data_IF_529239126110
#
_entry.id   IF_529239126110
#
_cell.length_a   1.000
_cell.length_b   1.000
_cell.length_c   1.000
_cell.angle_alpha   90.00
_cell.angle_beta   90.00
_cell.angle_gamma   90.00
#
_symmetry.space_group_name_H-M   'P 1'
#
loop_
_entity.id
_entity.type
_entity.pdbx_description
1 polymer ?
#
# COMPACT_ATOMS: atom_id res chain seq x y z
N UNK A 1 8.18 -16.82 -4.00
CA UNK A 1 7.71 -15.36 -5.24
C UNK A 1 7.67 -15.40 -6.13
N UNK A 2 7.51 -16.93 -6.51
CA UNK A 2 8.03 -17.29 -8.12
C UNK A 2 6.95 -17.07 -8.72
N UNK A 3 5.63 -16.92 -8.20
CA UNK A 3 4.34 -16.31 -8.79
C UNK A 3 3.86 -15.31 -8.77
N UNK A 4 4.20 -14.12 -8.65
CA UNK A 4 4.66 -13.02 -8.73
C UNK A 4 4.54 -12.36 -10.14
N UNK A 5 6.27 -12.73 -10.39
CA UNK A 5 6.23 -12.48 -11.91
C UNK A 5 5.96 -12.80 -12.83
N UNK A 6 4.61 -14.00 -12.54
CA UNK A 6 4.28 -14.14 -13.92
C UNK A 6 3.03 -13.38 -14.18
N UNK A 7 2.40 -12.77 -13.26
CA UNK A 7 1.30 -11.85 -13.07
C UNK A 7 1.64 -10.28 -13.14
N UNK A 8 3.37 -9.86 -12.71
CA UNK A 8 3.27 -8.86 -13.47
C UNK A 8 3.69 -8.67 -14.42
N UNK A 9 4.48 -9.64 -15.44
CA UNK A 9 4.67 -9.35 -16.71
C UNK A 9 3.37 -9.12 -17.39
N UNK A 10 2.35 -10.15 -16.91
CA UNK A 10 0.87 -10.30 -17.75
C UNK A 10 0.33 -8.70 -17.86
N UNK A 11 0.47 -7.50 -16.34
CA UNK A 11 0.26 -6.75 -16.15
C UNK A 11 0.98 -5.41 -16.99
N UNK A 12 2.21 -5.78 -17.09
CA UNK A 12 3.38 -5.32 -17.59
C UNK A 12 2.77 -5.02 -18.98
N UNK A 13 2.99 -5.89 -19.79
CA UNK A 13 2.15 -6.34 -21.60
C UNK A 13 1.09 -5.59 -21.38
N UNK A 14 0.08 -5.64 -20.47
CA UNK A 14 -1.50 -5.19 -20.99
C UNK A 14 -0.97 -3.61 -20.70
N UNK A 15 -0.62 -2.84 -20.07
CA UNK A 15 -0.02 -1.19 -19.38
C UNK A 15 1.09 -0.96 -20.27
N UNK A 16 2.00 -1.47 -20.91
CA UNK A 16 3.33 -0.64 -21.27
C UNK A 16 4.31 -0.04 -19.62
N UNK A 17 5.48 -0.09 -20.15
CA UNK A 17 6.11 0.03 -18.68
C UNK A 17 6.32 2.03 -18.57
N UNK A 18 5.92 2.21 -19.57
CA UNK A 18 5.82 3.83 -19.58
C UNK A 18 4.44 4.35 -18.57
N UNK A 19 3.76 3.43 -18.62
CA UNK A 19 2.75 4.00 -17.11
C UNK A 19 3.22 3.13 -16.08
N UNK A 20 3.96 2.49 -16.10
CA UNK A 20 4.35 1.73 -14.76
C UNK A 20 5.26 2.42 -13.72
N UNK A 21 5.16 3.20 -12.62
CA UNK A 21 5.78 4.24 -11.60
C UNK A 21 6.09 3.20 -10.94
N UNK A 22 7.18 2.67 -10.82
CA UNK A 22 8.63 1.73 -10.16
C UNK A 22 9.21 2.73 -8.51
N UNK A 23 9.59 2.12 -7.58
CA UNK A 23 10.05 2.95 -6.53
C UNK A 23 9.52 4.86 -5.88
N UNK A 24 7.89 4.84 -6.35
CA UNK A 24 7.79 5.81 -5.84
C UNK A 24 6.70 5.56 -4.58
N UNK A 25 6.83 5.90 -3.37
CA UNK A 25 5.68 5.70 -2.75
C UNK A 25 4.89 7.09 -2.29
N UNK A 26 3.36 6.23 -2.60
CA UNK A 26 2.58 7.35 -2.00
C UNK A 26 2.12 7.09 -0.80
N UNK A 27 2.16 8.89 -0.43
CA UNK A 27 1.93 9.37 1.51
C UNK A 27 0.35 10.02 1.14
N UNK A 28 -0.15 10.42 0.44
CA UNK A 28 -1.38 11.17 0.72
C UNK A 28 -2.17 11.15 -0.56
N UNK A 29 -3.43 11.24 -0.48
CA UNK A 29 -4.67 11.77 -1.86
C UNK A 29 -4.68 12.93 -1.15
N UNK A 30 -5.19 13.78 -2.32
CA UNK A 30 -5.87 14.97 -2.63
C UNK A 30 -7.31 14.68 -3.14
N UNK A 31 -8.38 15.22 -2.70
CA UNK A 31 -9.85 15.87 -2.76
C UNK A 31 -10.09 17.02 -4.07
N UNK A 32 -10.84 16.81 -4.20
CA UNK A 32 -11.28 17.68 -5.42
C UNK A 32 -11.23 19.01 -4.97
N UNK A 33 -11.03 20.55 -5.47
CA UNK A 33 -11.22 21.36 -4.46
C UNK A 33 -12.36 22.39 -4.38
N UNK A 34 -13.68 21.91 -5.70
CA UNK A 34 -14.77 22.21 -5.77
C UNK A 34 -15.65 21.19 -5.94
N UNK A 35 -15.88 20.07 -6.37
CA UNK A 35 -16.40 18.79 -5.63
C UNK A 35 -16.36 18.07 -4.38
N UNK A 36 -17.07 18.51 -2.96
CA UNK A 36 -17.31 17.95 -1.90
C UNK A 36 -17.02 15.96 -2.21
N UNK A 37 -15.97 15.16 -1.37
CA UNK A 37 -16.37 14.16 -1.41
C UNK A 37 -15.83 13.17 -2.53
N UNK A 38 -14.85 14.46 -3.86
CA UNK A 38 -14.67 13.50 -4.98
C UNK A 38 -12.96 13.84 -4.93
N UNK A 39 -12.40 12.51 -4.98
CA UNK A 39 -10.92 11.88 -5.21
C UNK A 39 -10.59 12.90 -6.66
N UNK A 40 -9.18 13.84 -6.65
CA UNK A 40 -8.85 14.19 -7.65
C UNK A 40 -6.75 13.95 -7.50
N UNK A 41 -6.52 13.30 -6.76
CA UNK A 41 -4.74 12.71 -7.06
C UNK A 41 -4.79 12.34 -5.67
N UNK A 42 -3.08 11.78 -5.96
CA UNK A 42 -2.09 11.58 -4.97
C UNK A 42 -1.04 12.32 -5.15
N UNK A 43 -0.54 12.06 -3.50
CA UNK A 43 1.17 12.99 -3.80
C UNK A 43 2.22 11.66 -3.09
N UNK A 44 3.11 11.72 -3.74
CA UNK A 44 4.31 10.64 -3.49
C UNK A 44 5.48 10.91 -3.75
N UNK A 45 6.67 10.23 -3.17
CA UNK A 45 7.68 10.74 -3.66
C UNK A 45 8.47 9.32 -3.95
N UNK A 46 9.73 9.39 -4.92
CA UNK A 46 10.63 8.45 -5.18
C UNK A 46 11.88 8.34 -3.85
N UNK A 47 11.89 7.09 -3.61
CA UNK A 47 13.11 6.37 -2.97
C UNK A 47 13.95 6.29 -3.61
N UNK A 48 14.51 6.80 -4.63
CA UNK A 48 15.89 7.07 -6.02
C UNK A 48 16.20 8.01 -5.85
N UNK A 49 15.65 8.92 -6.05
CA UNK A 49 15.76 10.31 -6.17
C UNK A 49 15.19 11.45 -5.41
N UNK A 50 15.55 12.49 -5.50
CA UNK A 50 15.13 13.62 -4.66
C UNK A 50 14.00 14.54 -5.87
N UNK A 51 12.71 13.53 -6.09
CA UNK A 51 11.46 14.14 -6.70
C UNK A 51 9.87 13.55 -6.14
N UNK A 52 9.56 14.68 -6.20
CA UNK A 52 8.04 14.53 -5.71
C UNK A 52 6.93 14.30 -6.94
N UNK A 53 6.22 13.02 -6.73
CA UNK A 53 5.07 12.95 -7.32
C UNK A 53 3.93 13.66 -7.46
N UNK A 54 3.39 14.20 -8.19
CA UNK A 54 2.12 14.58 -8.01
C UNK A 54 1.38 14.32 -8.71
N UNK A 55 0.38 13.28 -8.57
CA UNK A 55 -0.73 12.61 -9.75
C UNK A 55 -1.85 12.81 -9.58
N UNK A 56 -2.86 13.59 -11.10
CA UNK A 56 -3.91 13.43 -11.35
C UNK A 56 -4.44 12.75 -11.66
N UNK A 57 -5.97 12.40 -11.13
CA UNK A 57 -6.35 11.26 -11.90
C UNK A 57 -8.40 11.44 -11.46
N UNK A 58 -8.77 11.06 -12.38
CA UNK A 58 -10.45 11.03 -12.32
C UNK A 58 -11.08 10.06 -11.60
N UNK A 59 -10.28 8.83 -11.57
CA UNK A 59 -10.30 7.46 -10.48
C UNK A 59 -9.45 6.79 -10.49
N UNK A 60 -9.61 6.32 -8.92
CA UNK A 60 -8.29 5.68 -8.55
C UNK A 60 -8.07 4.65 -7.82
N UNK A 61 -7.72 3.76 -7.50
CA UNK A 61 -7.91 2.33 -6.75
C UNK A 61 -6.34 2.49 -6.03
N UNK A 62 -6.78 2.06 -4.74
CA UNK A 62 -5.47 1.97 -3.40
C UNK A 62 -5.55 0.59 -2.99
N UNK A 63 -4.51 0.22 -3.86
CA UNK A 63 -4.31 -1.61 -3.59
C UNK A 63 -3.20 -1.83 -2.93
N UNK A 64 -2.89 -0.96 -1.55
CA UNK A 64 -1.26 -0.75 -0.88
C UNK A 64 -1.47 -2.00 -0.27
N UNK A 65 -2.29 -3.06 0.28
CA UNK A 65 -2.49 -4.41 1.10
C UNK A 65 -3.02 -4.10 2.50
N UNK A 66 -2.15 -4.64 3.23
CA UNK A 66 -3.40 -4.28 4.59
C UNK A 66 -2.01 -3.65 5.83
N UNK A 67 -2.14 -4.17 6.85
CA UNK A 67 -1.26 -3.76 7.94
C UNK A 67 -0.30 -4.81 9.11
N UNK A 68 0.82 -4.47 8.97
CA UNK A 68 1.58 -5.71 10.07
C UNK A 68 2.26 -4.64 10.75
N UNK A 69 3.03 -5.60 11.64
CA UNK A 69 4.23 -4.86 12.92
C UNK A 69 3.77 -3.69 13.52
N UNK A 70 2.15 -3.55 13.73
CA UNK A 70 1.44 -2.92 14.49
C UNK A 70 1.01 -2.87 16.20
N UNK A 71 1.61 -4.68 16.38
CA UNK A 71 1.51 -5.08 17.42
C UNK A 71 3.17 -5.59 17.60
N UNK A 72 3.18 -5.81 19.21
CA UNK A 72 4.74 -6.11 18.87
C UNK A 72 5.03 -7.60 18.94
N UNK A 73 5.25 -8.45 17.98
CA UNK A 73 5.89 -9.63 17.54
C UNK A 73 6.35 -10.48 18.79
N UNK A 74 6.07 -11.96 18.39
CA UNK A 74 6.99 -13.03 19.16
C UNK A 74 8.86 -12.69 19.46
N UNK A 75 8.66 -12.12 18.00
CA UNK A 75 10.77 -12.27 17.91
C UNK A 75 10.96 -10.95 17.97
N UNK A 76 12.23 -10.16 18.49
CA UNK A 76 11.72 -8.76 18.87
C UNK A 76 13.21 -8.13 18.42
N UNK A 77 13.98 -8.80 18.03
CA UNK A 77 15.78 -9.15 17.38
C UNK A 77 15.23 -8.95 16.26
N UNK A 78 16.75 -9.64 15.46
CA UNK A 78 16.76 -9.94 13.97
C UNK A 78 15.02 -10.51 13.20
N UNK A 79 14.79 -11.06 14.08
CA UNK A 79 13.23 -11.69 13.98
C UNK A 79 12.08 -10.82 13.25
N UNK A 80 12.20 -9.84 13.77
CA UNK A 80 11.26 -9.12 13.87
C UNK A 80 10.59 -8.45 12.49
N UNK A 81 11.42 -8.81 11.28
CA UNK A 81 11.28 -9.45 10.04
C UNK A 81 10.06 -10.31 9.50
N UNK A 82 10.53 -11.18 10.21
CA UNK A 82 9.20 -12.11 10.35
C UNK A 82 8.20 -12.35 10.53
N UNK A 83 7.42 -11.47 10.12
CA UNK A 83 6.12 -11.63 10.75
C UNK A 83 5.41 -12.96 9.40
N UNK A 84 4.62 -13.15 9.96
CA UNK A 84 3.37 -14.20 8.71
C UNK A 84 2.67 -13.50 7.65
N UNK A 85 2.51 -12.02 7.99
CA UNK A 85 1.72 -11.26 6.75
C UNK A 85 3.38 -10.46 6.42
N UNK A 86 2.95 -9.78 4.52
CA UNK A 86 4.25 -9.13 4.49
C UNK A 86 4.61 -8.22 5.07
N UNK A 87 5.91 -8.34 5.43
CA UNK A 87 6.38 -7.44 6.25
C UNK A 87 6.36 -5.63 5.72
N UNK A 88 6.36 -5.34 4.61
CA UNK A 88 6.23 -4.22 4.09
C UNK A 88 4.70 -3.22 3.94
N UNK A 89 3.97 -4.10 4.32
CA UNK A 89 2.72 -3.46 4.64
C UNK A 89 2.20 -2.79 5.90
N UNK A 90 2.39 -1.48 5.39
CA UNK A 90 2.28 -0.54 6.77
C UNK A 90 1.12 -0.28 7.05
N UNK A 91 0.02 -0.42 6.52
CA UNK A 91 -1.26 0.07 6.45
C UNK A 91 -1.89 1.19 5.72
N UNK A 92 -1.12 1.40 4.81
CA UNK A 92 -1.09 2.81 3.84
C UNK A 92 -2.38 3.09 3.00
N UNK A 93 -3.28 1.73 2.85
CA UNK A 93 -4.29 1.40 2.23
C UNK A 93 -5.22 2.19 3.29
N UNK A 94 -5.42 1.79 4.46
CA UNK A 94 -5.87 2.28 5.30
C UNK A 94 -6.39 3.94 5.55
N UNK A 95 -4.83 4.15 6.15
CA UNK A 95 -4.58 5.46 6.44
C UNK A 95 -4.81 6.57 5.44
N UNK A 96 -4.81 6.30 4.03
CA UNK A 96 -4.93 6.81 3.27
C UNK A 96 -6.55 7.19 2.85
N UNK A 97 -7.09 6.19 2.71
CA UNK A 97 -8.55 6.48 2.56
C UNK A 97 -9.35 7.04 3.73
N UNK A 98 -8.84 7.09 4.90
CA UNK A 98 -9.44 7.25 6.01
C UNK A 98 -9.15 9.03 5.94
N UNK A 99 -7.98 9.11 5.68
CA UNK A 99 -8.28 10.76 5.91
C UNK A 99 -8.86 11.48 4.57
N UNK A 100 -9.07 11.07 3.68
CA UNK A 100 -9.71 11.75 2.90
C UNK A 100 -11.30 11.12 3.21
N UNK A 101 -11.82 10.78 4.15
CA UNK A 101 -13.39 10.42 4.53
C UNK A 101 -13.92 9.43 4.03
N UNK A 102 -13.16 8.33 3.48
CA UNK A 102 -13.71 6.79 3.44
C UNK A 102 -13.85 6.25 4.57
N UNK A 103 -15.33 5.71 4.28
CA UNK A 103 -16.05 5.19 5.36
C UNK A 103 -15.12 3.13 5.32
N UNK A 104 -14.80 3.35 6.44
CA UNK A 104 -14.21 1.65 7.43
C UNK A 104 -15.03 1.15 7.87
N UNK A 105 -15.32 -0.17 7.72
CA UNK A 105 -15.87 -1.19 8.30
C UNK A 105 -14.89 -2.25 8.98
N UNK A 106 -15.74 -3.45 9.65
CA UNK A 106 -14.90 -4.23 10.78
C UNK A 106 -13.48 -3.89 10.50
N UNK A 107 -13.00 -3.23 11.33
CA UNK A 107 -11.32 -2.57 11.77
C UNK A 107 -11.23 -2.76 13.01
N UNK A 108 -12.21 -3.57 13.76
CA UNK A 108 -11.91 -4.24 14.82
C UNK A 108 -11.62 -5.55 14.97
N UNK A 109 -11.87 -6.21 13.36
CA UNK A 109 -11.46 -7.62 13.17
C UNK A 109 -10.10 -7.71 12.72
N UNK A 110 -9.31 -8.34 13.68
CA UNK A 110 -8.22 -8.84 13.33
C UNK A 110 -7.75 -10.32 13.34
N UNK A 111 -6.54 -10.48 12.37
CA UNK A 111 -6.22 -11.90 12.15
C UNK A 111 -5.05 -12.66 12.69
N UNK A 112 -5.48 -13.86 13.76
CA UNK A 112 -3.94 -13.60 14.57
C UNK A 112 -4.02 -15.44 14.11
N UNK A 113 -3.03 -15.51 12.79
CA UNK A 113 -2.57 -17.26 12.16
C UNK A 113 -2.09 -18.13 13.30
N UNK A 114 -2.41 -19.19 13.26
CA UNK A 114 -1.66 -20.69 14.21
C UNK A 114 -0.43 -20.98 13.01
N UNK A 115 0.52 -20.84 13.25
CA UNK A 115 1.54 -21.76 11.97
C UNK A 115 3.02 -22.18 13.03
N UNK A 116 3.59 -22.94 12.13
CA UNK A 116 4.99 -23.47 12.76
C UNK A 116 5.66 -22.07 13.67
N UNK A 117 6.15 -22.72 14.71
CA UNK A 117 7.04 -21.86 15.63
C UNK A 117 8.53 -21.78 15.00
N UNK A 118 9.11 -21.07 14.70
CA UNK A 118 10.35 -21.26 14.55
C UNK A 118 10.60 -21.96 12.66
N UNK A 119 10.96 -20.94 11.58
CA UNK A 119 10.91 -21.95 10.79
C UNK A 119 12.42 -21.21 10.29
#
# INVERSE_FOLDING_TARGET
ESYKRIVAEATKLALGDENILERVFIVKLLLDANEENRIAGAVGFSVRENKIYIIKCNTMMVACGGAVNIYQPRSVGEGKGRAWYPIWNAGSTYTMCMEVGAELSMMENRFTPSRYKDG
#
